data_IF_308609259454
#
_entry.id   IF_308609259454
#
_cell.length_a   1.000
_cell.length_b   1.000
_cell.length_c   1.000
_cell.angle_alpha   90.00
_cell.angle_beta   90.00
_cell.angle_gamma   90.00
#
_symmetry.space_group_name_H-M   'P 1'
#
loop_
_entity.id
_entity.type
_entity.pdbx_description
1 polymer ?
#
# COMPACT_ATOMS: atom_id res chain seq x y z
N UNK A 1 16.41 11.95 6.93
CA UNK A 1 16.00 11.32 6.19
C UNK A 1 14.83 11.34 5.62
N UNK A 2 14.63 10.29 4.34
CA UNK A 2 13.52 10.64 3.51
C UNK A 2 12.35 9.85 3.92
N UNK A 3 11.09 10.39 4.34
CA UNK A 3 9.84 9.04 4.68
C UNK A 3 9.14 8.74 3.39
N UNK A 4 9.09 7.35 3.19
CA UNK A 4 8.43 7.15 1.83
C UNK A 4 7.31 6.88 1.72
N UNK A 5 6.82 6.53 3.23
CA UNK A 5 4.91 6.43 3.50
C UNK A 5 4.56 6.81 5.02
N UNK A 6 3.69 7.75 4.91
CA UNK A 6 3.19 7.89 5.99
C UNK A 6 1.54 7.59 6.46
N UNK A 7 1.51 7.17 7.70
CA UNK A 7 0.14 6.93 8.07
C UNK A 7 -0.31 7.73 9.26
N UNK A 8 -1.55 7.90 9.57
CA UNK A 8 -1.97 8.46 11.15
C UNK A 8 -2.55 7.86 11.80
N UNK A 9 -3.15 7.59 13.41
CA UNK A 9 -3.56 7.38 14.07
C UNK A 9 -5.02 7.62 13.53
N UNK A 10 -6.11 7.26 14.44
CA UNK A 10 -7.63 7.47 14.02
C UNK A 10 -7.71 8.48 15.13
N UNK A 11 -7.01 8.79 16.03
CA UNK A 11 -7.63 9.89 16.95
C UNK A 11 -6.21 10.76 17.10
N UNK A 12 -5.90 10.99 16.23
CA UNK A 12 -4.71 11.79 15.32
C UNK A 12 -3.57 12.27 15.98
N UNK A 13 -3.57 11.25 16.72
CA UNK A 13 -2.46 11.15 18.19
C UNK A 13 -0.88 11.01 17.68
N UNK A 14 -0.59 10.23 16.69
CA UNK A 14 0.44 9.65 16.17
C UNK A 14 0.44 9.77 14.53
N UNK A 15 1.84 9.94 14.07
CA UNK A 15 1.86 9.58 12.71
C UNK A 15 3.17 8.49 12.56
N UNK A 16 3.01 7.43 11.79
CA UNK A 16 3.88 6.81 11.62
C UNK A 16 4.64 7.14 10.13
N UNK A 17 5.82 7.32 10.06
CA UNK A 17 6.73 7.18 9.02
C UNK A 17 7.44 6.14 8.66
N UNK A 18 7.51 5.47 7.40
CA UNK A 18 8.28 4.78 6.95
C UNK A 18 9.65 5.17 6.00
N UNK A 19 10.52 4.73 6.33
CA UNK A 19 11.95 4.99 5.84
C UNK A 19 13.00 3.95 4.71
N UNK A 20 12.55 4.08 3.72
CA UNK A 20 13.05 2.93 2.42
C UNK A 20 14.63 2.71 2.62
N UNK A 21 15.36 3.97 2.60
CA UNK A 21 16.42 3.88 2.45
C UNK A 21 17.70 3.43 3.61
N UNK A 22 16.92 3.75 5.22
CA UNK A 22 17.53 3.15 6.43
C UNK A 22 16.82 1.67 6.73
N UNK A 23 15.62 1.56 6.57
CA UNK A 23 14.96 0.42 7.09
C UNK A 23 14.39 0.68 8.02
N UNK A 24 13.62 2.25 8.27
CA UNK A 24 13.20 2.51 9.69
C UNK A 24 12.04 2.72 9.74
N UNK A 25 11.06 2.65 10.88
CA UNK A 25 9.84 2.87 11.39
C UNK A 25 9.82 3.94 12.80
N UNK A 26 9.11 4.99 12.33
CA UNK A 26 9.34 6.36 13.07
C UNK A 26 7.83 6.58 13.73
N UNK A 27 7.73 6.78 14.86
CA UNK A 27 6.60 6.85 15.11
C UNK A 27 6.75 8.79 15.96
N UNK A 28 5.85 9.20 15.17
CA UNK A 28 5.54 10.72 15.92
C UNK A 28 4.81 10.94 16.86
N UNK A 29 4.78 12.18 17.71
CA UNK A 29 3.63 12.67 18.37
C UNK A 29 3.19 13.90 17.61
N UNK A 30 1.85 13.65 17.43
CA UNK A 30 1.01 14.92 16.76
C UNK A 30 0.32 15.73 17.97
N UNK A 31 0.33 17.19 17.86
CA UNK A 31 -0.89 17.68 18.71
C UNK A 31 -2.09 17.44 18.00
N UNK A 32 -3.32 16.70 18.42
CA UNK A 32 -4.56 16.37 17.94
C UNK A 32 -5.16 17.99 17.43
N UNK A 33 -5.05 19.34 17.84
CA UNK A 33 -5.40 20.26 17.78
C UNK A 33 -5.08 21.31 16.65
N UNK A 34 -3.49 20.90 16.52
CA UNK A 34 -2.98 21.54 15.56
C UNK A 34 -2.54 21.06 14.55
N UNK A 35 -2.63 19.83 14.53
CA UNK A 35 -1.97 18.71 13.51
C UNK A 35 -0.54 18.81 13.45
N UNK A 36 0.31 19.50 14.33
CA UNK A 36 1.67 19.49 14.05
C UNK A 36 2.48 18.72 14.91
N UNK A 37 3.47 18.39 14.08
CA UNK A 37 4.72 17.35 14.98
C UNK A 37 5.07 17.96 16.31
N UNK A 38 4.78 17.61 17.64
CA UNK A 38 5.50 17.60 18.82
C UNK A 38 6.85 16.94 19.04
N UNK A 39 6.82 15.62 18.30
CA UNK A 39 8.47 15.12 18.70
C UNK A 39 8.06 14.06 18.15
N UNK A 40 9.53 12.97 18.43
CA UNK A 40 9.75 11.73 18.29
C UNK A 40 9.15 10.96 19.44
N UNK A 41 8.25 10.08 19.34
CA UNK A 41 7.89 9.53 20.21
C UNK A 41 8.64 7.92 20.63
N UNK A 42 8.73 7.23 19.09
CA UNK A 42 9.79 6.21 19.40
C UNK A 42 9.92 5.75 17.98
N UNK A 43 11.22 4.73 17.67
CA UNK A 43 11.57 4.59 16.30
C UNK A 43 12.40 3.48 16.17
N UNK A 44 12.32 2.63 15.19
CA UNK A 44 12.85 1.19 15.51
C UNK A 44 13.47 1.00 13.84
N UNK A 45 15.03 0.84 13.96
CA UNK A 45 15.83 0.20 12.19
C UNK A 45 15.18 -1.13 12.57
N UNK A 46 15.19 -2.01 10.91
CA UNK A 46 14.97 -2.93 10.92
C UNK A 46 16.03 -3.34 10.95
N UNK A 47 16.61 -4.99 10.84
CA UNK A 47 17.86 -5.33 10.92
C UNK A 47 17.76 -6.49 10.39
N UNK A 48 18.47 -7.14 9.40
CA UNK A 48 18.97 -8.34 8.71
C UNK A 48 19.76 -8.01 7.30
N UNK A 49 20.02 -9.48 6.68
CA UNK A 49 20.19 -9.66 4.81
C UNK A 49 19.43 -10.24 4.60
N UNK A 50 18.67 -9.37 3.63
CA UNK A 50 18.42 -9.75 2.41
C UNK A 50 18.95 -11.16 1.47
N UNK A 51 18.27 -11.71 0.90
CA UNK A 51 18.71 -13.01 0.62
C UNK A 51 19.39 -12.59 -1.28
N UNK A 52 19.14 -11.72 -1.66
CA UNK A 52 19.61 -11.10 -2.87
C UNK A 52 20.72 -10.23 -2.84
N UNK A 53 21.85 -9.81 -4.04
CA UNK A 53 22.88 -9.12 -3.83
C UNK A 53 22.43 -7.71 -4.46
N UNK A 54 21.11 -7.50 -4.95
CA UNK A 54 20.37 -7.01 -4.94
C UNK A 54 20.10 -6.23 -4.25
N UNK A 55 20.50 -4.43 -4.71
CA UNK A 55 20.71 -3.25 -3.56
C UNK A 55 18.92 -3.46 -3.01
N UNK A 56 17.68 -3.94 -3.79
CA UNK A 56 16.64 -4.07 -3.46
C UNK A 56 16.30 -5.27 -2.28
N UNK A 57 17.25 -6.39 -2.24
CA UNK A 57 16.44 -7.62 -1.98
C UNK A 57 18.01 -7.73 -0.59
N UNK A 58 19.25 -7.27 -0.24
CA UNK A 58 20.13 -7.29 0.30
C UNK A 58 20.19 -6.58 1.62
N UNK A 59 19.41 -5.71 1.68
CA UNK A 59 19.05 -5.24 3.16
C UNK A 59 17.69 -4.89 3.66
N UNK A 60 17.26 -4.28 4.78
CA UNK A 60 16.10 -3.91 4.91
C UNK A 60 15.61 -2.57 4.36
N UNK A 61 14.17 -2.44 3.57
CA UNK A 61 13.61 -1.35 2.57
C UNK A 61 12.02 -1.09 2.99
N UNK A 62 12.05 -0.61 4.25
CA UNK A 62 10.60 -0.06 4.95
C UNK A 62 9.95 0.81 3.71
N UNK A 63 8.92 -0.09 2.89
CA UNK A 63 8.42 0.35 2.11
C UNK A 63 6.90 1.41 2.53
N UNK A 64 6.36 0.68 3.92
CA UNK A 64 4.97 0.99 3.55
C UNK A 64 4.72 0.97 4.94
N UNK A 65 3.99 1.53 6.18
CA UNK A 65 3.67 1.28 7.58
C UNK A 65 2.16 1.80 7.54
N UNK A 66 1.99 0.96 8.61
CA UNK A 66 0.45 1.15 8.74
C UNK A 66 0.01 0.71 10.60
N UNK A 67 -0.87 1.27 10.69
CA UNK A 67 -1.84 1.14 11.72
C UNK A 67 -2.77 -0.05 11.57
N UNK A 68 -2.80 -1.08 12.21
CA UNK A 68 -4.16 -2.00 12.19
C UNK A 68 -5.58 -1.49 12.13
N UNK A 69 -6.33 -2.10 11.74
CA UNK A 69 -7.66 -1.38 11.82
C UNK A 69 -8.11 -0.85 13.63
N UNK A 70 -8.06 -2.11 14.51
CA UNK A 70 -8.07 -1.50 15.72
C UNK A 70 -7.13 -0.90 15.95
N UNK A 71 -6.26 -0.33 15.96
CA UNK A 71 -5.00 0.88 16.18
C UNK A 71 -4.14 0.03 17.04
N UNK A 72 -4.51 -1.17 17.56
CA UNK A 72 -3.56 -1.71 18.28
C UNK A 72 -1.81 -2.32 17.89
N UNK A 73 -1.97 -2.50 16.40
CA UNK A 73 -0.85 -2.91 16.07
C UNK A 73 -0.33 -1.68 15.05
N UNK A 74 0.99 -1.86 14.81
CA UNK A 74 1.67 -2.04 13.43
C UNK A 74 2.43 -2.55 12.58
N UNK A 75 1.79 -2.37 11.22
CA UNK A 75 2.50 -3.16 10.27
C UNK A 75 3.84 -2.19 9.55
N UNK A 76 4.62 -3.05 9.57
CA UNK A 76 5.85 -2.06 8.71
C UNK A 76 6.23 -3.30 7.66
N UNK A 77 5.86 -3.20 6.29
CA UNK A 77 5.54 -4.05 5.07
C UNK A 77 7.32 -3.51 5.07
N UNK A 78 8.65 -4.76 4.32
CA UNK A 78 9.59 -4.54 4.36
C UNK A 78 10.13 -5.43 3.30
N UNK A 79 10.36 -4.66 1.86
CA UNK A 79 10.35 -5.57 0.92
C UNK A 79 11.55 -5.64 0.52
N UNK A 80 12.94 -4.94 1.47
CA UNK A 80 14.30 -6.17 1.10
C UNK A 80 14.47 -7.20 2.06
N UNK A 81 13.54 -7.09 3.36
CA UNK A 81 13.66 -8.57 3.94
C UNK A 81 12.30 -9.69 3.78
N UNK A 82 11.57 -9.50 2.60
CA UNK A 82 10.08 -10.34 2.27
C UNK A 82 9.22 -10.18 2.93
N UNK A 83 8.85 -9.58 4.05
CA UNK A 83 7.98 -9.47 5.19
C UNK A 83 7.34 -8.27 6.09
N UNK A 84 6.75 -8.87 6.43
CA UNK A 84 5.69 -7.60 7.42
C UNK A 84 6.08 -7.44 8.62
N UNK A 85 6.92 -6.60 9.44
CA UNK A 85 6.75 -6.87 10.98
C UNK A 85 5.83 -6.25 11.74
N UNK A 86 5.32 -6.72 12.65
CA UNK A 86 4.48 -6.42 13.29
C UNK A 86 4.47 -5.62 14.65
N UNK A 87 4.00 -4.42 14.91
CA UNK A 87 4.34 -4.28 16.24
C UNK A 87 3.29 -3.87 17.33
N UNK A 88 3.30 -3.94 18.36
CA UNK A 88 2.11 -3.84 19.56
C UNK A 88 2.32 -2.14 19.64
N UNK A 89 1.43 -1.56 19.55
CA UNK A 89 1.58 -0.13 20.28
C UNK A 89 1.39 0.02 21.38
N UNK A 90 1.58 0.63 21.93
CA UNK A 90 1.62 1.36 23.55
C UNK A 90 1.27 2.50 23.49
N UNK A 91 -0.38 2.70 23.70
CA UNK A 91 -0.63 4.29 23.29
C UNK A 91 -0.38 4.88 24.66
N UNK A 92 -0.27 4.48 25.83
CA UNK A 92 0.05 5.28 27.30
C UNK A 92 1.61 5.88 27.03
N UNK A 93 2.35 5.27 26.25
CA UNK A 93 4.19 5.34 26.78
C UNK A 93 4.29 5.85 25.26
N UNK A 94 3.50 5.73 23.90
CA UNK A 94 3.92 6.43 22.87
C UNK A 94 4.84 5.61 22.38
N UNK A 95 5.09 4.01 22.59
CA UNK A 95 6.04 2.80 21.96
C UNK A 95 5.35 1.77 21.03
N UNK A 96 6.67 1.93 20.34
CA UNK A 96 6.07 0.66 19.88
C UNK A 96 7.46 -0.86 19.79
N UNK A 97 6.55 -2.15 20.41
CA UNK A 97 7.17 -3.19 20.29
C UNK A 97 7.06 -4.06 19.36
N UNK A 98 8.34 -4.77 19.15
CA UNK A 98 7.73 -6.11 17.73
C UNK A 98 7.39 -7.54 18.53
N UNK A 99 6.42 -7.77 18.03
CA UNK A 99 5.51 -8.59 18.53
C UNK A 99 5.56 -10.07 17.93
N UNK A 100 5.64 -9.95 16.09
CA UNK A 100 5.48 -10.79 15.41
C UNK A 100 5.96 -10.45 13.68
N UNK A 101 5.84 -11.32 13.15
CA UNK A 101 6.31 -11.11 11.44
C UNK A 101 5.52 -12.11 10.67
N UNK A 102 5.36 -11.63 9.57
CA UNK A 102 3.99 -12.18 8.48
C UNK A 102 5.46 -12.32 7.48
N UNK A 103 5.46 -13.69 7.39
CA UNK A 103 6.63 -13.64 6.09
C UNK A 103 5.92 -13.85 4.72
N UNK A 104 6.52 -13.46 4.26
CA UNK A 104 5.95 -13.25 2.46
C UNK A 104 6.70 -14.39 1.64
N UNK A 105 6.43 -14.89 0.68
CA UNK A 105 7.39 -15.56 -0.41
C UNK A 105 8.66 -14.68 -0.67
N UNK A 106 9.65 -15.75 -0.44
CA UNK A 106 10.92 -15.16 -1.03
C UNK A 106 11.10 -14.53 -2.30
N UNK A 107 11.75 -13.14 -2.30
CA UNK A 107 11.75 -12.37 -3.70
C UNK A 107 10.40 -11.81 -4.07
N UNK A 108 9.71 -11.55 -3.06
CA UNK A 108 8.76 -10.74 -3.48
C UNK A 108 8.03 -9.62 -3.33
N UNK A 109 9.28 -9.29 -2.67
CA UNK A 109 9.46 -7.71 -2.19
C UNK A 109 8.13 -7.09 -1.82
N UNK A 110 7.23 -7.31 -0.61
CA UNK A 110 6.58 -6.74 -0.35
C UNK A 110 6.15 -5.12 -0.83
N UNK A 111 6.10 -3.95 -1.28
CA UNK A 111 5.76 -3.19 -1.16
C UNK A 111 4.82 -1.95 -0.65
N UNK A 112 3.34 -2.55 -0.21
CA UNK A 112 2.17 -1.90 0.28
C UNK A 112 1.25 -3.07 0.64
N UNK A 113 0.59 -2.19 1.81
CA UNK A 113 -0.40 -2.78 2.78
C UNK A 113 -1.80 -2.22 2.51
N UNK A 114 -2.98 -3.08 2.70
CA UNK A 114 -3.83 -1.79 2.82
C UNK A 114 -4.79 -3.24 3.46
N UNK A 115 -5.61 -2.53 4.68
CA UNK A 115 -6.98 -3.35 4.82
C UNK A 115 -8.42 -2.87 4.52
N UNK A 116 -9.01 -3.76 4.19
CA UNK A 116 -10.73 -3.43 4.40
C UNK A 116 -11.32 -2.49 5.19
N UNK A 117 -12.38 -1.83 4.92
CA UNK A 117 -12.97 -1.12 5.86
C UNK A 117 -13.38 -1.54 6.73
N UNK A 118 -13.85 -2.45 6.74
CA UNK A 118 -14.47 -3.56 8.27
C UNK A 118 -13.16 -4.31 9.17
N UNK A 119 -12.00 -3.95 8.79
CA UNK A 119 -11.13 -4.45 9.28
C UNK A 119 -10.82 -6.24 9.02
N UNK A 120 -11.42 -6.66 8.13
CA UNK A 120 -11.16 -7.88 8.42
C UNK A 120 -10.12 -8.91 7.36
N UNK A 121 -9.66 -7.91 6.03
CA UNK A 121 -9.15 -8.75 5.36
C UNK A 121 -7.19 -7.36 5.27
N UNK A 122 -6.78 -8.34 4.60
CA UNK A 122 -5.74 -7.44 4.77
C UNK A 122 -4.86 -7.81 3.00
N UNK A 123 -4.51 -7.00 2.16
CA UNK A 123 -3.84 -7.05 0.79
C UNK A 123 -2.43 -6.74 0.74
N UNK A 124 -1.93 -7.30 0.69
CA UNK A 124 -0.18 -7.44 0.87
C UNK A 124 0.52 -7.13 -0.75
N UNK A 125 0.62 -5.89 -1.62
CA UNK A 125 1.22 -6.11 -3.00
C UNK A 125 2.58 -6.37 -2.96
N UNK A 126 2.92 -7.32 -3.77
CA UNK A 126 4.37 -7.99 -4.08
C UNK A 126 4.75 -7.45 -5.32
N UNK A 127 5.51 -6.43 -5.27
CA UNK A 127 6.26 -5.64 -5.92
C UNK A 127 6.88 -6.48 -7.52
N UNK A 128 8.06 -7.55 -7.31
CA UNK A 128 8.67 -8.43 -7.80
C UNK A 128 8.28 -9.81 -8.30
N UNK A 129 6.87 -10.42 -7.49
CA UNK A 129 6.42 -11.56 -7.80
C UNK A 129 4.87 -10.69 -8.42
N UNK A 130 4.59 -9.33 -9.26
CA UNK A 130 3.27 -8.83 -9.88
C UNK A 130 1.95 -9.38 -9.24
N UNK A 131 1.91 -9.63 -7.86
CA UNK A 131 0.63 -10.28 -7.02
C UNK A 131 0.47 -9.57 -5.94
N UNK A 132 -0.95 -9.99 -5.55
CA UNK A 132 -1.32 -9.62 -4.60
C UNK A 132 -1.69 -10.69 -3.13
N UNK A 133 -1.10 -10.27 -2.70
CA UNK A 133 -1.56 -11.66 -1.00
C UNK A 133 -2.63 -11.11 -0.39
N UNK A 134 -3.97 -11.86 -0.23
CA UNK A 134 -5.02 -11.91 0.37
C UNK A 134 -5.13 -12.43 1.78
N UNK A 135 -5.37 -11.97 3.28
CA UNK A 135 -5.22 -12.39 4.03
C UNK A 135 -6.38 -12.10 5.37
N UNK A 136 -7.23 -12.99 6.01
CA UNK A 136 -7.79 -12.62 6.68
C UNK A 136 -7.45 -12.39 8.10
N UNK A 137 -7.44 -11.10 8.60
CA UNK A 137 -7.00 -10.71 9.88
C UNK A 137 -7.81 -10.53 11.25
N UNK A 138 -7.45 -11.05 12.11
CA UNK A 138 -8.09 -10.90 13.18
C UNK A 138 -6.78 -10.93 14.16
N UNK A 139 -7.47 -10.18 15.41
CA UNK A 139 -7.05 -10.10 16.84
C UNK A 139 -7.11 -11.49 17.65
N UNK A 140 -6.02 -12.52 18.28
CA UNK A 140 -6.80 -13.32 18.98
C UNK A 140 -5.71 -13.59 20.47
N UNK A 141 -6.40 -13.51 21.50
CA UNK A 141 -5.02 -13.83 22.71
C UNK A 141 -4.34 -12.03 22.82
N UNK A 142 -4.80 -11.29 22.16
CA UNK A 142 -3.67 -10.13 22.31
C UNK A 142 -2.44 -10.16 21.22
N UNK A 143 -2.90 -11.12 20.01
CA UNK A 143 -1.79 -11.21 19.28
C UNK A 143 -2.70 -11.09 17.60
N UNK A 144 -1.94 -10.64 16.75
CA UNK A 144 -2.46 -9.71 15.52
C UNK A 144 -1.86 -11.48 14.52
N UNK A 145 -3.07 -11.95 14.09
CA UNK A 145 -3.33 -13.11 13.30
C UNK A 145 -3.74 -12.90 11.49
N UNK A 146 -2.33 -13.20 10.89
CA UNK A 146 -2.87 -13.06 9.53
C UNK A 146 -3.43 -14.43 8.74
N UNK A 147 -4.50 -14.58 7.88
CA UNK A 147 -4.33 -16.13 7.86
C UNK A 147 -4.27 -15.84 6.04
N UNK A 148 -3.80 -16.56 5.24
CA UNK A 148 -3.56 -16.72 4.37
C UNK A 148 -4.76 -16.76 3.32
N UNK A 149 -5.71 -16.38 2.48
CA UNK A 149 -6.89 -16.82 1.94
C UNK A 149 -6.14 -17.16 0.42
N UNK A 150 -5.45 -16.08 -0.69
CA UNK A 150 -5.33 -16.11 -1.83
C UNK A 150 -4.08 -15.48 -2.23
N UNK A 151 -3.72 -16.00 -3.27
CA UNK A 151 -2.09 -14.95 -4.24
C UNK A 151 -2.96 -14.93 -5.62
N UNK A 152 -3.20 -13.93 -6.26
CA UNK A 152 -3.32 -13.43 -7.65
C UNK A 152 -2.65 -12.26 -8.17
N UNK A 153 -2.45 -12.14 -9.25
CA UNK A 153 -1.96 -11.79 -10.11
C UNK A 153 -2.19 -10.76 -10.72
N UNK A 154 -0.97 -9.48 -11.11
CA UNK A 154 -1.48 -8.43 -11.43
C UNK A 154 -1.09 -7.79 -12.75
N UNK A 155 -0.21 -9.50 -13.43
CA UNK A 155 0.06 -9.37 -14.93
C UNK A 155 -0.17 -10.50 -15.75
N UNK A 156 0.09 -10.41 -16.70
CA UNK A 156 -0.13 -11.44 -17.96
C UNK A 156 0.85 -12.20 -17.41
N UNK A 157 0.84 -13.97 -17.78
CA UNK A 157 2.55 -14.51 -17.38
C UNK A 157 4.01 -13.73 -18.53
N UNK A 158 3.17 -13.05 -19.96
CA UNK A 158 4.09 -13.13 -20.79
C UNK A 158 4.95 -12.13 -20.41
N UNK A 159 4.28 -11.07 -19.59
CA UNK A 159 4.55 -9.78 -19.46
C UNK A 159 5.70 -9.53 -18.04
N UNK A 160 5.25 -10.55 -17.02
CA UNK A 160 6.07 -10.28 -15.91
C UNK A 160 7.70 -10.53 -15.18
N UNK A 161 8.59 -10.27 -16.71
CA UNK A 161 10.05 -10.32 -16.43
C UNK A 161 9.79 -8.43 -16.59
N UNK A 162 9.53 -8.23 -17.22
CA UNK A 162 9.56 -6.36 -17.41
C UNK A 162 8.49 -5.69 -16.36
N UNK A 163 7.75 -6.19 -15.76
CA UNK A 163 6.17 -5.45 -15.02
C UNK A 163 6.92 -5.37 -13.54
N UNK A 164 6.29 -4.29 -12.83
CA UNK A 164 6.57 -4.22 -10.94
C UNK A 164 5.32 -3.80 -10.90
N UNK A 165 5.15 -4.40 -10.05
CA UNK A 165 3.27 -4.09 -9.43
C UNK A 165 3.92 -2.36 -8.34
N UNK A 166 3.40 -1.38 -8.71
CA UNK A 166 4.36 -0.35 -7.91
C UNK A 166 3.25 0.01 -6.84
N UNK A 167 1.32 0.30 -6.88
CA UNK A 167 1.23 1.06 -6.21
C UNK A 167 -0.58 -0.11 -6.20
N UNK A 168 -0.60 0.33 -5.38
CA UNK A 168 -2.36 -0.12 -4.41
C UNK A 168 -3.26 0.27 -4.01
N UNK A 169 -4.27 0.88 -4.02
CA UNK A 169 -5.49 1.39 -3.23
C UNK A 169 -7.04 0.16 -3.43
N UNK A 170 -7.59 0.77 -2.41
CA UNK A 170 -8.98 0.01 -2.34
C UNK A 170 -10.04 1.22 -2.99
N UNK A 171 -11.48 1.50 -3.42
CA UNK A 171 -12.29 2.58 -3.68
C UNK A 171 -13.02 2.80 -2.15
N UNK A 172 -13.05 3.98 -2.28
CA UNK A 172 -13.94 4.71 -1.67
C UNK A 172 -14.79 3.73 -0.35
N UNK A 173 -15.76 3.35 -1.61
CA UNK A 173 -17.01 2.20 -1.56
C UNK A 173 -16.11 0.50 -0.40
N UNK A 174 -15.61 0.27 -0.72
CA UNK A 174 -14.76 -0.30 -0.42
C UNK A 174 -15.07 -1.94 -1.44
N UNK A 175 -15.11 -1.50 -2.05
CA UNK A 175 -15.66 -2.60 -3.46
C UNK A 175 -14.45 -3.36 -4.51
N UNK A 176 -13.89 -2.69 -4.34
CA UNK A 176 -12.51 -2.27 -5.95
C UNK A 176 -11.31 -2.29 -5.32
N UNK A 177 -10.34 -3.46 -5.44
CA UNK A 177 -8.88 -3.14 -5.49
C UNK A 177 -8.23 -2.79 -6.77
N UNK A 178 -7.57 -1.52 -6.66
CA UNK A 178 -7.02 -1.17 -8.18
C UNK A 178 -5.40 -1.47 -7.80
N UNK A 179 -4.49 -2.29 -8.60
CA UNK A 179 -3.33 -1.75 -8.55
C UNK A 179 -2.85 -1.08 -10.41
N UNK A 180 -1.34 -0.70 -9.66
CA UNK A 180 -0.89 0.02 -11.28
C UNK A 180 0.41 -1.01 -11.25
N UNK A 181 0.87 -1.01 -12.44
CA UNK A 181 1.92 -2.28 -12.63
C UNK A 181 2.91 -0.76 -13.40
N UNK A 182 4.15 -0.79 -13.38
CA UNK A 182 5.24 -0.21 -14.34
C UNK A 182 6.05 -0.99 -15.45
N UNK A 183 6.49 -0.54 -16.52
CA UNK A 183 7.22 -1.81 -17.48
C UNK A 183 5.92 -1.67 -18.28
N UNK A 184 4.87 -2.75 -18.07
CA UNK A 184 4.03 -3.10 -18.86
C UNK A 184 2.73 -1.78 -19.15
N UNK A 185 2.89 -0.86 -17.87
CA UNK A 185 1.91 0.32 -17.81
C UNK A 185 0.47 0.46 -17.75
N UNK A 186 0.08 -0.68 -16.59
CA UNK A 186 -1.17 -0.72 -16.85
C UNK A 186 -1.56 -0.57 -15.73
N UNK A 187 -3.22 -0.88 -15.41
CA UNK A 187 -4.19 -0.50 -14.58
C UNK A 187 -4.69 -2.29 -14.22
N UNK A 188 -5.15 -2.52 -13.16
CA UNK A 188 -5.47 -3.80 -12.65
C UNK A 188 -6.92 -3.47 -11.76
N UNK A 189 -7.92 -4.08 -12.07
CA UNK A 189 -9.11 -3.63 -10.86
C UNK A 189 -9.43 -4.90 -10.67
N UNK A 190 -10.33 -5.13 -9.52
CA UNK A 190 -10.45 -6.66 -9.03
C UNK A 190 -11.47 -5.90 -7.95
N UNK A 191 -12.92 -6.39 -8.10
CA UNK A 191 -13.76 -7.15 -7.29
C UNK A 191 -13.43 -7.57 -6.31
N UNK A 192 -13.84 -6.99 -4.49
CA UNK A 192 -13.43 -7.44 -3.28
C UNK A 192 -15.14 -8.14 -3.38
N UNK A 193 -15.13 -9.57 -3.00
CA UNK A 193 -16.04 -10.14 -2.21
C UNK A 193 -15.95 -9.88 -0.68
N UNK A 194 -17.07 -8.73 -0.64
CA UNK A 194 -17.68 -8.44 1.51
C UNK A 194 -17.80 -9.55 2.03
N UNK A 195 -17.47 -10.84 1.99
CA UNK A 195 -17.67 -11.69 3.42
C UNK A 195 -16.33 -12.73 2.95
N UNK A 196 -15.94 -12.72 1.96
CA UNK A 196 -14.45 -13.57 1.95
C UNK A 196 -13.16 -12.63 1.52
N UNK A 197 -13.62 -11.42 1.04
CA UNK A 197 -11.94 -10.64 1.19
C UNK A 197 -11.53 -11.18 -0.29
N UNK A 198 -12.00 -12.08 -0.88
CA UNK A 198 -11.28 -12.79 -1.67
C UNK A 198 -11.13 -11.81 -3.35
N UNK A 199 -10.28 -11.83 -4.41
CA UNK A 199 -10.09 -10.56 -5.10
C UNK A 199 -10.61 -11.72 -6.40
N UNK A 200 -11.71 -11.04 -7.14
CA UNK A 200 -12.02 -11.73 -8.55
C UNK A 200 -11.21 -10.55 -9.68
N UNK A 201 -10.59 -10.58 -10.82
CA UNK A 201 -10.40 -10.00 -12.00
C UNK A 201 -11.54 -9.48 -12.61
N UNK A 202 -11.57 -7.97 -12.68
CA UNK A 202 -13.03 -6.85 -13.40
C UNK A 202 -11.89 -6.94 -14.41
N UNK A 203 -11.04 -6.02 -14.39
CA UNK A 203 -10.12 -5.39 -15.57
C UNK A 203 -9.17 -5.20 -15.25
N UNK A 204 -8.14 -5.53 -16.75
CA UNK A 204 -6.59 -5.37 -16.98
C UNK A 204 -6.51 -4.81 -18.09
N UNK A 205 -6.07 -3.43 -17.95
CA UNK A 205 -5.99 -2.36 -19.53
C UNK A 205 -4.85 -1.65 -19.31
N UNK A 206 -3.88 -1.20 -20.93
CA UNK A 206 -2.67 -0.41 -20.41
C UNK A 206 -3.54 1.07 -20.31
N UNK A 207 -2.62 1.70 -19.40
CA UNK A 207 -3.20 3.55 -19.08
C UNK A 207 -2.04 3.85 -20.14
N UNK A 208 -2.23 5.15 -20.14
CA UNK A 208 -1.90 6.02 -21.08
C UNK A 208 -0.61 6.66 -20.13
N UNK A 209 0.50 6.42 -20.38
CA UNK A 209 1.77 7.20 -19.68
C UNK A 209 2.24 6.36 -19.12
N UNK A 210 3.62 6.41 -18.43
CA UNK A 210 5.04 5.31 -18.17
C UNK A 210 5.03 5.56 -16.72
N UNK A 211 5.68 4.95 -16.26
CA UNK A 211 6.07 4.52 -14.69
C UNK A 211 4.43 4.83 -13.10
N UNK A 212 3.36 4.63 -13.61
CA UNK A 212 3.19 4.55 -12.90
C UNK A 212 3.01 4.76 -11.48
N UNK A 213 3.25 4.96 -10.47
CA UNK A 213 4.08 5.41 -9.02
C UNK A 213 2.78 5.36 -7.88
N UNK A 214 1.36 5.93 -8.33
CA UNK A 214 0.47 5.93 -7.62
C UNK A 214 -0.46 6.04 -8.20
N UNK A 215 -1.82 5.36 -7.41
CA UNK A 215 -2.77 5.36 -8.51
C UNK A 215 -4.39 5.62 -6.84
N UNK A 216 -5.44 6.20 -7.31
CA UNK A 216 -6.24 6.97 -6.18
C UNK A 216 -7.32 6.74 -7.07
N UNK A 217 -8.52 6.49 -6.36
CA UNK A 217 -9.95 6.62 -6.90
C UNK A 217 -10.53 7.38 -6.39
N UNK A 218 -11.67 8.67 -7.24
CA UNK A 218 -12.30 9.61 -6.30
C UNK A 218 -13.29 9.09 -5.58
N UNK A 219 -14.01 10.23 -4.34
CA UNK A 219 -15.13 9.66 -3.78
C UNK A 219 -16.52 9.09 -4.41
N UNK A 220 -16.14 9.11 -5.57
CA UNK A 220 -17.56 8.99 -6.73
C UNK A 220 -17.52 7.41 -7.03
N UNK A 221 -16.24 6.66 -6.88
CA UNK A 221 -15.90 5.28 -6.85
C UNK A 221 -16.25 4.97 -8.33
N UNK A 222 -16.05 6.04 -9.33
CA UNK A 222 -16.31 5.88 -11.20
C UNK A 222 -14.96 6.50 -11.20
N UNK A 223 -14.48 7.17 -11.05
CA UNK A 223 -12.77 7.88 -11.23
C UNK A 223 -11.97 7.50 -10.40
N UNK A 224 -10.86 6.81 -11.50
CA UNK A 224 -9.60 6.87 -10.59
C UNK A 224 -8.17 7.61 -11.52
N UNK A 225 -7.54 8.46 -10.58
CA UNK A 225 -6.23 8.50 -11.30
C UNK A 225 -4.68 7.34 -11.27
N UNK A 226 -4.00 7.84 -12.25
CA UNK A 226 -2.58 7.38 -12.09
C UNK A 226 -1.69 8.51 -12.46
N UNK A 227 -0.38 8.40 -11.01
CA UNK A 227 0.78 9.18 -11.66
C UNK A 227 1.80 8.81 -12.40
N UNK A 228 1.77 8.93 -13.17
CA UNK A 228 2.78 8.30 -14.03
C UNK A 228 4.50 9.60 -14.60
N UNK A 229 5.46 8.59 -13.51
CA UNK A 229 6.41 9.34 -13.26
C UNK A 229 7.21 9.93 -14.49
N UNK A 230 7.69 9.11 -15.42
CA UNK A 230 8.75 9.30 -16.67
C UNK A 230 7.74 10.45 -17.73
N UNK A 231 6.47 9.98 -17.86
CA UNK A 231 5.84 11.11 -18.54
C UNK A 231 5.40 12.75 -18.22
N UNK A 232 5.80 13.00 -16.53
CA UNK A 232 5.39 14.62 -15.63
C UNK A 232 4.11 14.29 -15.73
N UNK A 233 3.17 13.16 -15.42
CA UNK A 233 1.84 13.15 -15.88
C UNK A 233 1.14 12.68 -14.88
N UNK A 234 0.05 13.59 -15.17
CA UNK A 234 -1.38 12.57 -14.29
C UNK A 234 -2.77 12.59 -15.38
N UNK A 235 -3.12 11.27 -15.31
CA UNK A 235 -4.04 10.82 -15.93
C UNK A 235 -5.17 10.64 -15.45
N UNK A 236 -6.49 10.98 -15.59
CA UNK A 236 -7.53 10.55 -15.04
C UNK A 236 -8.76 9.46 -15.85
N UNK A 237 -9.15 8.52 -15.32
CA UNK A 237 -10.00 7.66 -16.22
C UNK A 237 -11.35 7.69 -15.41
N UNK A 238 -12.47 6.65 -16.03
CA UNK A 238 -13.42 6.09 -15.82
C UNK A 238 -13.85 5.03 -15.91
N UNK A 239 -14.05 4.05 -14.86
CA UNK A 239 -14.21 3.43 -15.10
C UNK A 239 -15.56 2.76 -15.51
N UNK A 240 -15.93 1.61 -16.23
CA UNK A 240 -17.06 0.78 -16.35
C UNK A 240 -16.97 -0.73 -15.92
N UNK A 241 -17.29 -0.90 -14.80
CA UNK A 241 -17.08 -2.21 -13.54
C UNK A 241 -18.04 -3.13 -14.27
N UNK A 242 -19.30 -2.84 -15.06
CA UNK A 242 -20.26 -3.84 -15.93
C UNK A 242 -19.49 -4.31 -17.14
N UNK A 243 -19.18 -3.55 -17.69
CA UNK A 243 -18.32 -3.96 -19.29
C UNK A 243 -16.52 -4.64 -19.34
N UNK A 244 -16.07 -3.77 -17.64
CA UNK A 244 -14.77 -4.60 -17.61
C UNK A 244 -14.02 -3.77 -18.19
N UNK A 245 -13.71 -2.28 -18.42
CA UNK A 245 -13.18 -1.50 -19.17
C UNK A 245 -13.00 0.25 -18.52
N UNK A 246 -11.89 0.60 -19.03
CA UNK A 246 -11.49 2.14 -18.58
C UNK A 246 -11.53 2.89 -19.77
N UNK A 247 -11.43 3.98 -19.51
CA UNK A 247 -11.04 4.92 -20.73
C UNK A 247 -10.90 6.62 -20.04
N UNK A 248 -9.81 6.92 -20.44
CA UNK A 248 -8.89 8.42 -20.31
C UNK A 248 -9.97 8.93 -20.37
N UNK A 249 -10.30 10.32 -19.16
CA UNK A 249 -10.95 11.44 -19.42
C UNK A 249 -10.24 12.63 -19.35
N UNK A 250 -10.08 13.52 -20.46
CA UNK A 250 -9.71 14.55 -20.91
C UNK A 250 -8.33 14.33 -21.26
N UNK A 251 -7.21 15.65 -21.27
CA UNK A 251 -5.86 15.48 -21.46
C UNK A 251 -4.76 15.24 -20.48
N UNK A 252 -4.21 14.40 -19.97
CA UNK A 252 -3.30 14.50 -19.33
C UNK A 252 -2.99 15.85 -18.55
N UNK A 253 -2.35 15.92 -17.12
CA UNK A 253 -2.33 17.11 -16.29
C UNK A 253 -0.56 16.95 -16.18
N UNK A 254 0.00 17.87 -16.69
CA UNK A 254 1.55 17.63 -16.70
C UNK A 254 1.66 18.37 -15.16
N UNK A 255 2.56 17.50 -14.13
CA UNK A 255 2.98 17.73 -13.40
C UNK A 255 4.30 16.70 -13.00
N UNK A 256 5.39 17.86 -12.84
CA UNK A 256 6.77 17.38 -12.41
C UNK A 256 7.46 16.40 -11.55
N UNK A 257 7.43 14.87 -12.17
CA UNK A 257 7.56 13.59 -11.01
C UNK A 257 6.90 13.09 -9.97
N UNK A 258 5.54 13.13 -10.39
CA UNK A 258 4.75 12.98 -9.79
C UNK A 258 4.78 11.75 -8.71
N UNK A 259 4.84 11.60 -7.55
CA UNK A 259 5.22 10.32 -6.37
C UNK A 259 3.85 10.37 -5.39
N UNK A 260 3.20 10.90 -5.49
CA UNK A 260 2.16 10.65 -4.57
C UNK A 260 1.11 11.85 -4.63
N UNK A 261 -0.53 11.51 -4.45
CA UNK A 261 -1.25 11.96 -4.22
C UNK A 261 -2.37 11.94 -3.01
N UNK A 262 -3.20 12.62 -2.10
CA UNK A 262 -4.36 12.52 -1.95
C UNK A 262 -5.25 13.09 -2.09
N UNK A 263 -6.46 12.63 -1.97
CA UNK A 263 -7.59 12.75 -2.55
C UNK A 263 -9.01 13.13 -0.78
N UNK A 264 -9.06 14.45 -1.00
CA UNK A 264 -10.08 15.09 0.13
C UNK A 264 -11.00 15.24 -0.44
N UNK A 265 -12.53 15.14 0.66
CA UNK A 265 -13.65 15.38 0.08
C UNK A 265 -14.23 16.78 0.32
N UNK A 266 -14.40 17.81 -0.16
CA UNK A 266 -14.56 19.14 0.76
C UNK A 266 -16.19 19.07 1.45
N UNK A 267 -16.36 19.07 2.55
CA UNK A 267 -17.72 19.19 3.16
C UNK A 267 -18.34 20.95 2.18
N UNK A 268 -19.41 20.50 2.09
CA UNK A 268 -19.89 21.73 1.32
C UNK A 268 -21.33 22.23 2.44
#
# INVERSE_FOLDING_TARGET
MRGCFLDISKDDRYLLVGGYHDGRVSLMQLDPVEGTIVGIADGVFHKGMGRCIAERSSRPHVNCVRFTPDQRYVCAVDGGLDQVKLYHMDEDLGKIHNTDILRCQIDSAPKSMRFSDDGRFAYVLCELLNCVNVYRYEERNGEPEFHFLQEITTTDKKDDDICSATAMTISPDGKHLYVVNAGVNSAVIYDIDPETGMLTLNCNSKISGEFPKAVRVFPDNEHFMTLNHENDEICVFKMNYEEHYFLMQGKPLHVGKPNSVAIHKLQQ
#
